data_IF_233728985909
#
_entry.id   IF_233728985909
#
_cell.length_a   1.000
_cell.length_b   1.000
_cell.length_c   1.000
_cell.angle_alpha   90.00
_cell.angle_beta   90.00
_cell.angle_gamma   90.00
#
_symmetry.space_group_name_H-M   'P 1'
#
loop_
_entity.id
_entity.type
_entity.pdbx_description
1 polymer ?
#
# COMPACT_ATOMS: atom_id res chain seq x y z
N UNK A 1 12.66 1.03 -25.31
CA UNK A 1 11.75 2.42 -25.09
C UNK A 1 11.87 2.71 -23.88
N UNK A 2 12.67 3.87 -23.56
CA UNK A 2 12.29 4.33 -22.01
C UNK A 2 11.09 4.78 -21.83
N UNK A 3 10.35 3.81 -20.17
CA UNK A 3 8.95 4.08 -20.29
C UNK A 3 8.93 5.67 -19.78
N UNK A 4 8.24 5.90 -20.57
CA UNK A 4 7.94 7.40 -20.46
C UNK A 4 6.92 7.65 -19.11
N UNK A 5 6.28 6.26 -18.74
CA UNK A 5 4.98 6.66 -17.97
C UNK A 5 4.95 7.13 -16.80
N UNK A 6 6.83 7.28 -15.88
CA UNK A 6 6.47 7.87 -14.41
C UNK A 6 7.61 9.20 -14.91
N UNK A 7 7.66 9.51 -15.72
CA UNK A 7 8.06 11.06 -16.37
C UNK A 7 7.75 12.20 -15.59
N UNK A 8 6.62 12.21 -15.41
CA UNK A 8 6.34 13.40 -14.39
C UNK A 8 5.41 13.25 -13.11
N UNK A 9 5.89 12.06 -12.58
CA UNK A 9 4.78 11.40 -11.70
C UNK A 9 6.57 12.06 -10.46
N UNK A 10 5.76 12.72 -9.51
CA UNK A 10 7.34 12.91 -7.94
C UNK A 10 6.59 11.66 -7.06
N UNK A 11 8.13 11.41 -7.12
CA UNK A 11 7.66 10.31 -5.69
C UNK A 11 8.25 10.71 -4.66
N UNK A 12 8.15 10.59 -3.36
CA UNK A 12 8.50 10.51 -2.74
C UNK A 12 9.15 8.78 -1.40
N UNK A 13 9.73 8.91 -1.37
CA UNK A 13 10.64 7.60 -0.42
C UNK A 13 11.05 8.24 0.57
N UNK A 14 10.49 7.06 1.67
CA UNK A 14 10.89 7.51 2.72
C UNK A 14 11.47 6.33 3.59
N UNK A 15 12.77 5.93 3.84
CA UNK A 15 12.98 4.97 5.00
C UNK A 15 13.99 5.20 5.59
N UNK A 16 14.90 5.17 6.50
CA UNK A 16 15.90 5.43 7.70
C UNK A 16 17.36 5.00 7.00
N UNK A 17 17.45 3.98 5.95
CA UNK A 17 18.58 3.54 5.33
C UNK A 17 18.67 4.07 4.27
N UNK A 18 19.81 4.80 4.38
CA UNK A 18 20.20 5.39 3.38
C UNK A 18 20.28 4.54 1.73
N UNK A 19 20.84 3.36 1.97
CA UNK A 19 21.11 2.31 1.09
C UNK A 19 19.98 2.16 0.44
N UNK A 20 18.66 1.73 1.57
CA UNK A 20 17.10 1.36 0.86
C UNK A 20 16.99 2.64 -0.19
N UNK A 21 16.85 3.55 0.42
CA UNK A 21 16.57 5.02 -0.52
C UNK A 21 17.18 4.91 -1.70
N UNK A 22 18.21 4.72 -1.97
CA UNK A 22 19.04 4.98 -2.84
C UNK A 22 18.87 3.91 -4.20
N UNK A 23 18.42 2.37 -3.45
CA UNK A 23 18.31 1.12 -4.18
C UNK A 23 16.71 1.53 -4.83
N UNK A 24 15.79 2.14 -4.00
CA UNK A 24 14.41 1.99 -4.57
C UNK A 24 14.26 3.29 -5.50
N UNK A 25 15.37 3.96 -5.66
CA UNK A 25 15.33 5.97 -6.62
C UNK A 25 16.31 4.82 -7.46
N UNK A 26 17.35 3.96 -7.89
CA UNK A 26 17.47 3.62 -8.84
C UNK A 26 16.86 2.71 -9.44
N UNK A 27 15.88 1.96 -9.03
CA UNK A 27 14.72 1.15 -9.58
C UNK A 27 13.81 2.21 -10.27
N UNK A 28 13.12 3.34 -9.55
CA UNK A 28 12.48 4.27 -10.31
C UNK A 28 13.09 4.94 -11.20
N UNK A 29 14.00 5.02 -11.24
CA UNK A 29 15.01 5.27 -12.76
C UNK A 29 14.73 4.29 -13.59
N UNK A 30 15.19 3.33 -13.35
CA UNK A 30 15.08 2.75 -14.55
C UNK A 30 13.49 2.41 -15.00
N UNK A 31 12.63 2.63 -13.93
CA UNK A 31 11.24 2.53 -14.95
C UNK A 31 10.68 3.94 -15.53
N UNK A 32 11.77 5.09 -15.48
CA UNK A 32 11.68 6.44 -15.95
C UNK A 32 11.09 7.35 -15.36
N UNK A 33 11.35 7.06 -13.94
CA UNK A 33 10.88 8.24 -12.79
C UNK A 33 12.29 8.63 -12.81
N UNK A 34 11.80 10.32 -12.59
CA UNK A 34 13.24 11.39 -12.47
C UNK A 34 13.23 11.87 -11.66
N UNK A 35 12.02 12.52 -11.04
CA UNK A 35 11.30 12.96 -9.79
C UNK A 35 11.10 12.50 -8.44
N UNK A 36 12.86 12.22 -7.73
CA UNK A 36 12.54 11.64 -6.65
C UNK A 36 13.00 12.21 -5.56
N UNK A 37 12.37 12.30 -4.37
CA UNK A 37 12.75 13.01 -3.24
C UNK A 37 12.80 12.15 -2.61
N UNK A 38 13.50 12.29 -1.39
CA UNK A 38 14.28 10.99 -0.69
C UNK A 38 13.64 11.82 1.04
N UNK A 39 13.18 10.79 1.99
CA UNK A 39 13.08 11.45 3.43
C UNK A 39 13.71 10.36 4.52
N UNK A 40 14.31 10.28 5.43
CA UNK A 40 15.15 9.76 6.04
C UNK A 40 13.92 9.03 7.35
N UNK A 41 12.83 9.73 7.32
CA UNK A 41 11.16 9.16 8.75
C UNK A 41 10.32 10.09 8.34
N UNK A 42 9.10 9.42 9.03
CA UNK A 42 8.06 10.12 8.75
C UNK A 42 7.92 11.75 8.73
N UNK A 43 8.33 12.22 10.10
CA UNK A 43 8.21 13.34 10.48
C UNK A 43 8.63 14.36 9.34
N UNK A 44 9.55 13.92 8.85
CA UNK A 44 10.55 15.01 7.63
C UNK A 44 10.07 14.43 6.47
N UNK A 45 8.91 13.41 6.41
CA UNK A 45 8.56 13.26 4.98
C UNK A 45 7.00 14.11 5.23
N UNK A 46 6.56 14.20 6.43
CA UNK A 46 5.34 14.76 6.83
C UNK A 46 6.06 16.35 6.57
N UNK A 47 6.58 16.88 6.42
CA UNK A 47 7.49 18.37 6.22
C UNK A 47 7.87 18.41 4.53
N UNK A 48 7.64 18.01 4.11
CA UNK A 48 7.75 17.84 2.79
C UNK A 48 6.52 17.65 2.22
N UNK A 49 5.92 16.65 2.97
CA UNK A 49 4.72 16.82 1.72
C UNK A 49 3.32 17.79 1.89
N UNK A 50 3.75 19.07 2.85
CA UNK A 50 2.72 20.32 3.36
C UNK A 50 3.25 20.89 2.44
N UNK A 51 4.71 20.95 1.77
CA UNK A 51 5.27 21.89 0.75
C UNK A 51 5.55 21.49 -0.36
N UNK A 52 5.64 20.49 -0.79
CA UNK A 52 6.01 20.15 -2.36
C UNK A 52 4.94 18.98 -2.62
N UNK A 53 4.20 19.37 -3.90
CA UNK A 53 3.60 18.61 -4.70
C UNK A 53 4.72 17.08 -4.98
N UNK A 54 3.73 16.43 -4.13
CA UNK A 54 3.62 14.71 -4.51
C UNK A 54 2.89 14.20 -4.97
N UNK A 55 3.31 13.20 -5.77
CA UNK A 55 2.32 11.93 -6.76
C UNK A 55 2.11 10.66 -5.83
N UNK A 56 3.04 10.08 -5.19
CA UNK A 56 3.14 8.75 -4.69
C UNK A 56 4.22 8.34 -3.71
N UNK A 57 3.82 8.26 -2.70
CA UNK A 57 4.54 8.15 -1.17
C UNK A 57 4.94 6.38 -1.74
N UNK A 58 5.97 6.10 -1.60
CA UNK A 58 6.57 4.93 -1.19
C UNK A 58 7.81 4.97 0.54
N UNK A 59 6.56 4.15 1.06
CA UNK A 59 7.48 4.42 2.62
C UNK A 59 7.62 2.98 3.43
N UNK A 60 8.94 3.19 3.94
CA UNK A 60 9.14 1.83 4.98
C UNK A 60 7.99 1.76 5.98
N UNK A 61 8.10 0.55 6.99
CA UNK A 61 7.03 0.72 7.58
C UNK A 61 7.85 1.15 9.00
N UNK A 62 8.90 1.18 9.74
CA UNK A 62 9.70 1.27 11.10
C UNK A 62 10.55 2.14 10.29
N UNK A 63 10.62 2.87 10.91
CA UNK A 63 11.32 4.53 10.99
C UNK A 63 11.42 4.98 12.59
N UNK A 64 12.35 5.58 12.78
CA UNK A 64 12.42 6.90 13.69
C UNK A 64 12.44 7.93 13.77
N UNK A 65 12.41 9.51 13.79
CA UNK A 65 10.73 9.54 14.42
C UNK A 65 9.84 9.38 13.35
N UNK A 66 8.89 8.61 13.96
CA UNK A 66 7.57 8.82 12.80
C UNK A 66 7.16 7.76 11.95
N UNK A 67 6.73 6.35 12.04
CA UNK A 67 6.72 5.40 11.41
C UNK A 67 6.06 5.43 10.22
N UNK A 68 5.68 4.59 9.39
CA UNK A 68 5.39 4.62 7.91
C UNK A 68 3.60 4.45 7.98
N UNK A 69 3.21 3.81 9.78
CA UNK A 69 1.89 4.02 9.61
C UNK A 69 1.18 5.29 9.91
N UNK A 70 2.30 5.88 10.94
CA UNK A 70 2.09 7.16 11.32
C UNK A 70 1.78 8.47 10.33
N UNK A 71 2.87 8.34 9.31
CA UNK A 71 2.81 9.02 8.44
C UNK A 71 1.52 9.00 7.54
N UNK A 72 1.20 7.71 7.25
CA UNK A 72 -0.16 7.64 6.55
C UNK A 72 -1.58 8.12 6.99
N UNK A 73 -1.83 8.13 8.68
CA UNK A 73 -2.54 8.29 9.37
C UNK A 73 -2.89 10.36 9.34
N UNK A 74 -1.09 10.88 9.19
CA UNK A 74 -1.25 12.17 8.86
C UNK A 74 -1.63 12.25 7.71
N UNK A 75 -1.28 11.93 6.61
CA UNK A 75 -1.79 12.02 5.36
C UNK A 75 -3.22 12.19 5.12
N UNK A 76 -3.65 11.13 5.82
CA UNK A 76 -5.20 10.73 5.84
C UNK A 76 -6.07 11.24 6.15
N UNK A 77 -5.71 12.32 7.57
CA UNK A 77 -6.28 12.61 8.81
C UNK A 77 -6.19 14.12 9.10
N UNK A 78 -4.77 14.71 9.07
CA UNK A 78 -4.60 15.65 9.65
C UNK A 78 -5.37 16.75 8.48
N UNK A 79 -5.49 17.93 9.16
CA UNK A 79 -6.51 18.70 8.47
C UNK A 79 -5.33 19.68 7.68
N UNK A 80 -3.91 19.68 7.82
CA UNK A 80 -2.56 20.41 7.03
C UNK A 80 -2.80 19.32 5.53
N UNK A 81 -2.97 18.30 5.53
CA UNK A 81 -2.47 17.29 4.62
C UNK A 81 -3.42 18.15 3.14
N UNK A 82 -2.02 18.45 2.43
CA UNK A 82 -2.68 18.81 1.16
C UNK A 82 -3.36 18.14 0.24
N UNK A 83 -3.31 16.66 0.24
CA UNK A 83 -3.85 15.27 -0.81
C UNK A 83 -4.40 14.51 0.40
N UNK A 84 -5.39 14.11 0.96
CA UNK A 84 -5.37 13.41 1.58
C UNK A 84 -5.59 11.87 1.31
N UNK A 85 -5.44 11.74 -0.73
CA UNK A 85 -6.14 10.78 -1.53
C UNK A 85 -5.00 10.89 -1.46
N UNK A 86 -3.12 10.90 -1.74
CA UNK A 86 -2.14 10.62 -1.86
C UNK A 86 -1.94 9.07 -1.86
N UNK A 87 -1.65 8.39 -3.21
CA UNK A 87 -1.16 7.14 -2.98
C UNK A 87 -0.20 6.88 -2.22
N UNK A 88 -0.08 5.93 -1.28
CA UNK A 88 0.65 5.33 -0.42
C UNK A 88 0.89 3.65 -0.31
N UNK A 89 2.44 3.32 -0.93
CA UNK A 89 2.65 2.20 -1.34
C UNK A 89 3.66 1.72 0.14
N UNK A 90 3.76 1.02 0.92
CA UNK A 90 4.27 0.30 2.18
C UNK A 90 5.40 -0.53 1.75
N UNK A 91 6.31 -0.60 2.33
CA UNK A 91 7.82 -1.53 2.44
C UNK A 91 7.67 -1.96 3.44
N UNK A 92 7.84 -3.61 3.86
CA UNK A 92 8.49 -3.90 4.96
C UNK A 92 8.74 -4.98 5.06
N UNK A 93 10.02 -5.55 5.29
CA UNK A 93 10.69 -7.14 6.20
C UNK A 93 9.62 -8.29 6.72
N UNK A 94 8.39 -7.54 7.56
CA UNK A 94 7.69 -8.67 7.91
C UNK A 94 6.06 -8.64 6.95
N UNK A 95 6.25 -9.64 6.86
CA UNK A 95 4.96 -10.28 6.14
C UNK A 95 3.72 -11.02 7.45
N UNK A 96 3.50 -10.81 8.43
CA UNK A 96 3.09 -11.33 9.61
C UNK A 96 1.58 -10.42 9.10
N UNK A 97 0.11 -11.62 9.32
CA UNK A 97 -0.90 -11.12 8.18
C UNK A 97 -1.38 -10.08 9.44
N UNK A 98 -1.29 -9.86 10.51
CA UNK A 98 -2.00 -8.71 11.51
C UNK A 98 -1.31 -7.51 10.90
N UNK A 99 -0.01 -7.59 10.52
CA UNK A 99 0.68 -6.37 9.97
C UNK A 99 0.42 -6.24 9.04
N UNK A 100 0.19 -7.18 7.74
CA UNK A 100 -0.45 -6.27 6.46
C UNK A 100 -1.71 -5.73 7.00
N UNK A 101 -2.85 -6.40 7.92
CA UNK A 101 -4.12 -5.90 8.23
C UNK A 101 -3.97 -4.54 8.71
N UNK A 102 -2.83 -4.51 9.92
CA UNK A 102 -3.05 -2.74 10.22
C UNK A 102 -2.37 -2.00 9.53
N UNK A 103 -1.27 -2.38 8.90
CA UNK A 103 -1.33 -1.34 7.33
C UNK A 103 -2.07 -1.42 6.23
N UNK A 104 -2.96 -2.19 6.05
CA UNK A 104 -4.45 -1.84 5.04
C UNK A 104 -4.99 -0.82 5.97
N UNK A 105 -5.85 -0.96 7.25
CA UNK A 105 -6.73 -0.41 8.03
C UNK A 105 -6.18 0.75 8.69
N UNK A 106 -4.91 1.38 8.15
CA UNK A 106 -4.28 2.63 8.28
C UNK A 106 -4.65 3.11 7.03
N UNK A 107 -5.00 2.75 5.49
CA UNK A 107 -4.97 3.93 4.62
C UNK A 107 -4.08 3.35 3.52
N UNK A 108 -3.07 2.81 3.12
CA UNK A 108 -2.17 2.31 2.41
C UNK A 108 -2.60 1.85 1.28
N UNK A 109 -2.54 2.20 0.17
CA UNK A 109 -3.04 1.98 -1.73
C UNK A 109 -2.48 0.63 -1.49
N UNK A 110 -1.42 -0.19 -1.50
CA UNK A 110 -0.46 -1.36 -1.81
C UNK A 110 0.50 -1.67 -0.80
N UNK A 111 1.18 -2.79 -0.56
CA UNK A 111 2.18 -3.01 0.14
C UNK A 111 3.04 -4.28 -0.37
N UNK A 112 4.66 -4.07 -0.16
CA UNK A 112 5.51 -4.72 -0.83
C UNK A 112 6.14 -5.29 0.58
N UNK A 113 6.42 -6.76 0.15
CA UNK A 113 7.42 -7.40 1.31
C UNK A 113 8.61 -7.08 0.66
N UNK A 114 9.60 -7.08 1.81
CA UNK A 114 11.42 -7.02 1.65
C UNK A 114 11.74 -8.32 1.00
N UNK A 115 12.22 -9.04 0.06
CA UNK A 115 13.27 -7.89 -0.40
C UNK A 115 12.79 -7.36 -1.51
N UNK A 116 12.97 -6.03 -1.82
CA UNK A 116 12.68 -5.82 -3.27
C UNK A 116 13.15 -5.60 -4.01
N UNK A 117 11.88 -5.96 -5.51
CA UNK A 117 12.42 -6.20 -6.47
C UNK A 117 12.07 -4.94 -7.78
N UNK A 118 12.23 -4.49 -8.52
CA UNK A 118 12.02 -3.56 -9.53
C UNK A 118 10.81 -4.28 -9.89
N UNK A 119 10.50 -5.05 -10.48
CA UNK A 119 9.05 -5.99 -10.80
C UNK A 119 8.00 -5.84 -10.00
N UNK A 120 8.40 -6.54 -8.85
CA UNK A 120 7.18 -5.77 -7.79
C UNK A 120 6.67 -4.45 -7.78
N UNK A 121 7.73 -3.98 -7.32
CA UNK A 121 7.75 -2.40 -7.29
C UNK A 121 6.76 -1.69 -8.44
N UNK A 122 7.43 -1.80 -9.91
CA UNK A 122 6.56 -1.51 -10.87
C UNK A 122 5.12 -2.05 -10.82
N UNK A 123 4.93 -3.22 -10.76
CA UNK A 123 3.79 -3.70 -10.60
C UNK A 123 2.87 -2.73 -9.48
N UNK A 124 3.04 -2.74 -8.10
CA UNK A 124 2.56 -2.04 -7.27
C UNK A 124 1.95 -0.16 -7.91
N UNK A 125 3.55 0.42 -8.05
CA UNK A 125 2.99 1.43 -9.37
C UNK A 125 1.81 1.24 -10.14
N UNK A 126 1.93 0.59 -11.02
CA UNK A 126 1.22 0.64 -12.02
C UNK A 126 -0.26 0.48 -11.43
N UNK A 127 -0.43 -0.64 -10.47
CA UNK A 127 -1.73 -0.60 -9.66
C UNK A 127 -2.56 0.39 -8.84
N UNK A 128 -1.78 1.18 -8.69
CA UNK A 128 -2.30 1.89 -7.99
C UNK A 128 -2.39 3.40 -9.11
N UNK A 129 -2.24 3.23 -10.16
CA UNK A 129 -1.92 4.16 -11.30
C UNK A 129 -3.07 4.22 -12.40
N UNK A 130 -3.17 2.97 -12.42
CA UNK A 130 -3.95 1.98 -13.38
C UNK A 130 -5.49 1.81 -13.15
N UNK A 131 -5.48 1.18 -11.63
CA UNK A 131 -7.08 0.83 -10.95
C UNK A 131 -6.89 1.44 -9.89
N UNK A 132 -6.91 2.75 -9.79
CA UNK A 132 -7.05 2.97 -8.54
C UNK A 132 -8.69 3.09 -8.20
N UNK A 133 -8.07 2.11 -6.36
CA UNK A 133 -9.28 2.33 -5.52
C UNK A 133 -10.24 3.49 -5.29
N UNK A 134 -11.46 3.28 -5.29
CA UNK A 134 -11.95 4.16 -4.69
C UNK A 134 -11.91 4.36 -3.34
N UNK A 135 -11.94 5.92 -2.36
CA UNK A 135 -12.17 6.43 -1.05
C UNK A 135 -13.39 6.09 -0.36
N UNK A 136 -13.27 5.60 0.78
CA UNK A 136 -14.54 5.52 1.70
C UNK A 136 -14.13 6.33 2.82
N UNK A 137 -14.84 6.89 3.56
CA UNK A 137 -15.10 7.53 4.76
C UNK A 137 -16.11 7.30 5.47
N UNK A 138 -15.53 6.59 6.59
CA UNK A 138 -16.47 6.01 8.26
C UNK A 138 -16.35 7.31 8.95
N UNK A 139 -16.67 6.61 10.63
CA UNK A 139 -16.56 7.58 11.67
C UNK A 139 -15.23 7.30 11.84
N UNK A 140 -14.42 6.18 12.12
CA UNK A 140 -13.13 5.40 11.97
C UNK A 140 -12.06 5.35 11.08
N UNK A 141 -12.26 5.42 10.21
CA UNK A 141 -11.34 4.88 8.53
C UNK A 141 -11.73 5.77 7.95
N UNK A 142 -10.58 6.41 6.98
CA UNK A 142 -10.93 7.28 6.10
C UNK A 142 -9.33 6.40 4.87
N UNK A 143 -10.06 5.80 3.59
CA UNK A 143 -9.01 5.48 2.46
C UNK A 143 -9.23 4.88 1.82
N UNK A 144 -8.43 4.04 0.65
CA UNK A 144 -8.88 3.19 -0.20
C UNK A 144 -9.85 1.62 0.15
N UNK A 145 -11.07 1.30 -0.21
CA UNK A 145 -11.60 0.49 -0.11
C UNK A 145 -11.17 -0.89 0.32
N UNK A 146 -11.95 -1.17 1.60
CA UNK A 146 -11.39 -2.66 1.56
C UNK A 146 -12.45 -3.65 1.33
N UNK A 147 -13.10 -3.55 0.79
CA UNK A 147 -14.43 -4.36 0.36
C UNK A 147 -13.56 -5.01 -0.59
N UNK A 148 -13.87 -6.55 -0.66
CA UNK A 148 -13.93 -7.61 -1.96
C UNK A 148 -15.30 -6.64 -2.67
N UNK A 149 -15.38 -6.49 -3.32
CA UNK A 149 -16.67 -6.11 -4.78
C UNK A 149 -17.17 -7.74 -5.60
N UNK A 150 -18.18 -7.59 -5.12
CA UNK A 150 -19.04 -8.93 -5.16
C UNK A 150 -18.98 -10.20 -4.68
N UNK A 151 -19.19 -10.24 -3.03
CA UNK A 151 -20.29 -11.40 -3.28
C UNK A 151 -21.60 -10.88 -3.06
N UNK A 152 -22.42 -11.24 -3.43
CA UNK A 152 -24.52 -10.63 -2.71
C UNK A 152 -24.21 -11.03 -1.69
N UNK A 153 -24.85 -10.33 -1.18
CA UNK A 153 -24.78 -10.38 0.12
C UNK A 153 -25.67 -11.69 0.65
N UNK A 154 -25.95 -12.59 0.60
CA UNK A 154 -26.86 -13.77 1.16
C UNK A 154 -26.86 -13.14 2.17
N UNK A 155 -28.15 -12.83 2.76
CA UNK A 155 -28.78 -13.04 4.33
C UNK A 155 -28.29 -12.79 5.25
N UNK A 156 -28.65 -11.77 6.08
CA UNK A 156 -28.10 -11.53 6.64
C UNK A 156 -28.62 -12.22 8.36
N UNK A 157 -27.15 -13.39 8.70
CA UNK A 157 -27.09 -14.40 9.42
C UNK A 157 -26.80 -14.06 10.91
N UNK A 158 -27.55 -13.09 11.48
CA UNK A 158 -27.53 -12.10 12.95
C UNK A 158 -28.28 -13.24 13.60
N UNK A 159 -28.27 -14.14 14.12
CA UNK A 159 -28.85 -15.14 14.87
C UNK A 159 -28.27 -16.66 14.79
N UNK A 160 -27.34 -16.64 15.39
CA UNK A 160 -26.98 -17.97 16.47
C UNK A 160 -25.71 -18.11 16.68
N UNK A 161 -25.50 -18.35 18.10
CA UNK A 161 -23.70 -18.40 18.59
C UNK A 161 -23.97 -19.70 18.14
N UNK A 162 -23.25 -20.12 17.43
CA UNK A 162 -22.73 -21.53 17.24
C UNK A 162 -21.45 -21.77 16.61
N UNK A 163 -20.51 -22.24 17.11
CA UNK A 163 -19.29 -22.64 17.04
C UNK A 163 -19.18 -23.41 15.16
N UNK A 164 -18.89 -22.62 14.52
CA UNK A 164 -19.32 -22.71 12.55
C UNK A 164 -17.81 -23.64 12.67
N UNK A 165 -16.84 -24.07 13.09
CA UNK A 165 -16.15 -24.64 12.04
C UNK A 165 -15.06 -23.73 11.20
N UNK A 166 -15.23 -22.69 11.71
CA UNK A 166 -14.66 -21.83 10.39
C UNK A 166 -13.25 -21.53 10.91
N UNK A 167 -12.31 -21.97 10.29
CA UNK A 167 -10.55 -21.97 10.76
C UNK A 167 -10.15 -20.65 11.41
N UNK A 168 -9.60 -20.54 12.70
CA UNK A 168 -9.56 -19.55 13.17
C UNK A 168 -7.86 -19.00 12.62
N UNK A 169 -8.47 -18.00 11.85
CA UNK A 169 -7.26 -17.46 11.05
C UNK A 169 -6.23 -17.09 11.58
N UNK A 170 -4.96 -17.74 11.35
CA UNK A 170 -3.92 -17.50 11.82
C UNK A 170 -3.18 -15.82 11.74
N UNK A 171 -3.27 -14.91 12.24
CA UNK A 171 -2.67 -14.02 12.36
C UNK A 171 -1.23 -13.68 12.64
N UNK A 172 -0.68 -14.58 13.13
CA UNK A 172 0.74 -14.52 13.05
C UNK A 172 1.72 -15.20 12.32
N UNK A 173 0.70 -16.01 11.44
CA UNK A 173 1.04 -16.44 9.68
C UNK A 173 2.05 -15.37 8.90
N UNK A 174 2.84 -15.50 8.30
CA UNK A 174 3.69 -14.90 7.24
C UNK A 174 2.91 -14.65 6.04
N UNK A 175 2.34 -13.90 5.03
CA UNK A 175 1.93 -14.33 4.24
C UNK A 175 2.86 -14.02 2.78
N UNK A 176 2.82 -14.43 1.79
CA UNK A 176 3.55 -14.85 0.75
C UNK A 176 3.10 -13.41 -0.08
N UNK A 177 4.17 -12.63 -0.62
CA UNK A 177 3.80 -11.06 -1.78
C UNK A 177 2.24 -11.43 -2.54
N UNK A 178 2.10 -12.71 -3.02
CA UNK A 178 1.06 -12.88 -4.31
C UNK A 178 -0.44 -13.17 -3.24
N UNK A 179 -0.12 -13.54 -1.74
CA UNK A 179 -1.18 -13.64 -0.58
C UNK A 179 -1.82 -12.41 -0.11
N UNK A 180 -0.70 -11.22 -0.44
CA UNK A 180 -0.54 -9.64 0.12
C UNK A 180 -1.66 -9.13 -1.24
N UNK A 181 -1.33 -9.29 -1.93
CA UNK A 181 -1.50 -8.69 -2.85
C UNK A 181 -3.35 -9.49 -3.35
N UNK A 182 -3.47 -10.65 -3.23
CA UNK A 182 -4.76 -11.05 -3.67
C UNK A 182 -5.74 -10.45 -2.54
N UNK A 183 -5.12 -10.42 -1.15
CA UNK A 183 -5.70 -9.72 0.27
C UNK A 183 -6.09 -8.23 -0.43
N UNK A 184 -5.13 -7.12 -0.73
CA UNK A 184 -5.25 -5.90 -0.93
C UNK A 184 -6.01 -5.78 -2.19
N UNK A 185 -5.79 -6.54 -3.02
CA UNK A 185 -6.57 -6.11 -4.46
C UNK A 185 -6.92 -7.58 -5.13
N UNK A 186 -8.34 -8.01 -4.43
CA UNK A 186 -9.43 -9.00 -4.54
C UNK A 186 -9.43 -9.07 -6.18
N UNK A 187 -9.82 -8.01 -7.03
CA UNK A 187 -10.09 -8.02 -8.37
C UNK A 187 -8.67 -7.98 -9.25
N UNK A 188 -7.29 -8.23 -8.71
CA UNK A 188 -6.12 -8.36 -9.85
C UNK A 188 -5.58 -9.66 -9.73
N UNK A 189 -6.44 -10.78 -9.33
CA UNK A 189 -6.11 -12.40 -9.63
C UNK A 189 -6.16 -12.75 -11.00
N UNK A 190 -5.64 -13.18 -11.26
CA UNK A 190 -6.26 -13.96 -12.97
C UNK A 190 -6.75 -14.78 -12.43
N UNK A 191 -8.05 -15.17 -13.02
CA UNK A 191 -9.20 -16.32 -13.11
C UNK A 191 -8.24 -17.89 -13.38
N UNK A 192 -8.30 -18.51 -12.81
CA UNK A 192 -7.25 -19.27 -13.10
C UNK A 192 -8.31 -20.32 -13.65
N UNK A 193 -9.20 -20.18 -13.94
CA UNK A 193 -10.75 -21.11 -14.07
C UNK A 193 -10.76 -21.36 -15.71
N UNK A 194 -9.64 -20.78 -16.12
CA UNK A 194 -10.11 -21.01 -18.07
C UNK A 194 -8.97 -22.37 -18.33
N UNK A 195 -9.71 -23.56 -18.05
CA UNK A 195 -9.20 -24.21 -18.43
C UNK A 195 -9.68 -24.51 -20.04
N UNK A 196 -9.09 -24.61 -20.90
CA UNK A 196 -8.92 -24.96 -22.12
C UNK A 196 -9.50 -26.42 -22.38
N UNK A 197 -10.67 -26.37 -23.06
CA UNK A 197 -10.55 -27.64 -23.84
C UNK A 197 -10.74 -27.35 -25.09
#
# INVERSE_FOLDING_TARGET
MANEYLKDVTVLVVDDQEFVRSLVRQMLRVLGCTKVIDAENGEAAWEIIKVKAVDLVITDWYMSPGDGIQLTRLIRNDKLSPNPYLPIIMMSGFAERARIYGARDSGINEFIVKPLSARALFGRIQNVIEHPRQFVRTKIFFGPDRRRKNEAVKEDRRGQGGDDGTPKLDMNAEMKQEEVDAFLNPDSVPDEGAAVD
#
